data_IF_328663638871
#
_entry.id   IF_328663638871
#
_cell.length_a   1.000
_cell.length_b   1.000
_cell.length_c   1.000
_cell.angle_alpha   90.00
_cell.angle_beta   90.00
_cell.angle_gamma   90.00
#
_symmetry.space_group_name_H-M   'P 1'
#
loop_
_entity.id
_entity.type
_entity.pdbx_description
1 polymer ?
#
# COMPACT_ATOMS: atom_id res chain seq x y z
N UNK A 1 -12.98 0.43 -36.31
CA UNK A 1 -13.36 0.89 -35.26
C UNK A 1 -12.92 1.19 -34.10
N UNK A 2 -12.67 2.28 -34.32
CA UNK A 2 -11.68 3.17 -33.58
C UNK A 2 -12.40 3.63 -31.71
N UNK A 3 -12.01 2.87 -31.06
CA UNK A 3 -12.03 2.98 -29.79
C UNK A 3 -11.14 4.15 -29.00
N UNK A 4 -11.98 5.15 -29.09
CA UNK A 4 -11.74 6.55 -28.43
C UNK A 4 -12.10 6.31 -26.99
N UNK A 5 -10.34 6.46 -26.43
CA UNK A 5 -10.18 5.99 -24.93
C UNK A 5 -10.26 7.74 -24.62
N UNK A 6 -11.36 7.63 -23.68
CA UNK A 6 -11.99 8.88 -23.65
C UNK A 6 -11.15 8.82 -22.10
N UNK A 7 -9.48 9.81 -21.95
CA UNK A 7 -8.87 10.14 -20.68
C UNK A 7 -9.65 11.46 -20.20
N UNK A 8 -10.19 10.84 -19.07
CA UNK A 8 -10.17 11.92 -18.13
C UNK A 8 -9.15 11.35 -16.88
N UNK A 9 -8.03 12.53 -17.09
CA UNK A 9 -7.60 13.65 -15.92
C UNK A 9 -8.90 13.72 -14.73
N UNK A 10 -9.09 13.21 -13.31
CA UNK A 10 -9.60 13.99 -11.98
C UNK A 10 -9.18 15.32 -12.39
N UNK A 11 -9.12 16.87 -13.46
CA UNK A 11 -8.47 17.92 -13.30
C UNK A 11 -8.74 18.54 -11.99
N UNK A 12 -8.74 17.82 -10.72
CA UNK A 12 -9.30 18.46 -9.53
C UNK A 12 -7.94 17.90 -8.69
N UNK A 13 -7.54 16.64 -8.67
CA UNK A 13 -7.23 15.77 -7.93
C UNK A 13 -5.37 15.89 -8.23
N UNK A 14 -5.26 15.45 -9.71
CA UNK A 14 -3.99 15.01 -10.18
C UNK A 14 -3.92 13.82 -9.98
N UNK A 15 -5.22 12.98 -10.23
CA UNK A 15 -5.24 11.39 -10.26
C UNK A 15 -5.66 10.84 -11.87
N UNK A 16 -5.09 9.93 -12.34
CA UNK A 16 -5.65 9.27 -13.54
C UNK A 16 -6.26 7.87 -13.41
N UNK A 17 -7.65 7.72 -13.49
CA UNK A 17 -8.12 6.70 -13.53
C UNK A 17 -7.86 5.91 -14.83
N UNK A 18 -7.49 4.51 -14.86
CA UNK A 18 -7.16 3.99 -16.09
C UNK A 18 -8.34 2.65 -16.35
N UNK A 19 -8.90 2.62 -15.87
CA UNK A 19 -9.96 1.53 -15.63
C UNK A 19 -11.17 1.79 -16.76
N UNK A 20 -12.12 0.95 -17.65
CA UNK A 20 -12.79 1.45 -18.16
C UNK A 20 -14.08 2.07 -17.61
N UNK A 21 -14.90 2.99 -18.08
CA UNK A 21 -15.80 4.13 -17.50
C UNK A 21 -17.05 3.22 -17.56
N UNK A 22 -17.28 2.11 -17.72
CA UNK A 22 -18.77 1.36 -17.87
C UNK A 22 -18.77 0.55 -16.55
N UNK A 23 -17.57 0.46 -15.88
CA UNK A 23 -17.55 -0.51 -14.70
C UNK A 23 -18.92 -0.21 -14.09
N UNK A 24 -19.71 -0.71 -13.91
CA UNK A 24 -20.71 -0.67 -12.97
C UNK A 24 -20.98 -0.12 -11.42
N UNK A 25 -19.89 -0.52 -11.12
CA UNK A 25 -19.66 -0.52 -9.79
C UNK A 25 -18.50 0.63 -9.41
N UNK A 26 -17.59 1.08 -10.56
CA UNK A 26 -16.72 2.05 -10.04
C UNK A 26 -16.89 3.59 -9.76
N UNK A 27 -17.75 3.81 -9.15
CA UNK A 27 -18.34 5.01 -8.89
C UNK A 27 -18.90 4.83 -6.72
N UNK A 28 -18.78 3.09 -6.72
CA UNK A 28 -19.02 3.04 -5.48
C UNK A 28 -17.66 3.25 -4.71
N UNK A 29 -16.74 3.42 -5.00
CA UNK A 29 -15.49 3.18 -4.88
C UNK A 29 -14.18 4.43 -5.15
N UNK A 30 -14.49 4.77 -6.56
CA UNK A 30 -13.99 5.62 -7.01
C UNK A 30 -14.76 7.21 -6.87
N UNK A 31 -15.13 7.10 -5.60
CA UNK A 31 -15.97 8.48 -5.32
C UNK A 31 -14.51 10.00 -5.69
N UNK A 32 -15.29 11.38 -5.65
CA UNK A 32 -14.58 12.15 -5.46
C UNK A 32 -13.80 12.54 -4.51
N UNK A 33 -14.02 12.20 -3.36
CA UNK A 33 -13.54 11.84 -2.19
C UNK A 33 -12.76 11.03 -2.18
N UNK A 34 -12.62 9.82 -2.13
CA UNK A 34 -12.02 9.07 -2.29
C UNK A 34 -10.67 9.10 -2.81
N UNK A 35 -10.77 9.70 -4.19
CA UNK A 35 -9.66 10.65 -5.19
C UNK A 35 -9.45 11.45 -4.24
N UNK A 36 -9.51 12.43 -3.74
CA UNK A 36 -8.79 13.33 -3.36
C UNK A 36 -7.80 12.99 -2.34
N UNK A 37 -8.57 11.93 -1.57
CA UNK A 37 -8.29 11.65 -0.43
C UNK A 37 -6.80 10.41 -0.93
N UNK A 38 -6.93 9.75 -1.95
CA UNK A 38 -5.66 9.03 -2.15
C UNK A 38 -4.56 10.19 -2.65
N UNK A 39 -5.10 10.97 -3.53
CA UNK A 39 -3.81 11.88 -4.09
C UNK A 39 -3.54 12.67 -2.74
N UNK A 40 -3.72 13.26 -1.18
CA UNK A 40 -3.26 13.58 -0.95
C UNK A 40 -1.79 12.65 -0.47
N UNK A 41 -2.63 11.50 0.14
CA UNK A 41 -1.55 10.06 0.85
C UNK A 41 -0.34 10.27 -0.32
N UNK A 42 -0.49 10.40 -1.82
CA UNK A 42 0.52 10.34 -2.36
C UNK A 42 1.43 11.57 -2.50
N UNK A 43 0.93 12.80 -2.12
CA UNK A 43 1.59 13.95 -1.86
C UNK A 43 2.09 14.12 -0.86
N UNK A 44 1.81 13.75 0.54
CA UNK A 44 2.16 13.36 1.59
C UNK A 44 3.92 12.17 1.83
N UNK A 45 3.22 11.08 1.07
CA UNK A 45 4.18 9.61 1.83
C UNK A 45 4.84 9.44 0.51
N UNK A 46 4.61 9.90 -1.07
CA UNK A 46 5.10 9.21 -2.14
C UNK A 46 6.32 9.29 -2.12
N UNK A 47 7.32 11.01 -1.81
CA UNK A 47 8.39 10.86 -1.50
C UNK A 47 9.31 9.95 -0.95
N UNK A 48 8.55 9.99 0.47
CA UNK A 48 9.28 8.95 1.21
C UNK A 48 9.42 7.27 1.01
N UNK A 49 8.17 7.10 0.26
CA UNK A 49 8.03 5.69 -0.26
C UNK A 49 9.14 5.45 -1.53
N UNK A 50 9.66 6.32 -2.32
CA UNK A 50 10.34 5.80 -3.33
C UNK A 50 11.69 6.06 -2.76
N UNK A 51 11.91 7.34 -1.92
CA UNK A 51 13.57 7.10 -0.38
C UNK A 51 13.58 5.30 -0.39
N UNK A 52 12.68 4.90 0.37
CA UNK A 52 12.57 3.90 0.65
C UNK A 52 12.89 2.42 0.27
N UNK A 53 12.54 2.33 -0.90
CA UNK A 53 12.79 1.80 -1.87
C UNK A 53 14.18 1.67 -2.51
N UNK A 54 14.42 2.75 -2.52
CA UNK A 54 16.02 3.05 -2.97
C UNK A 54 16.47 2.22 -1.95
N UNK A 55 16.33 3.03 -0.89
CA UNK A 55 17.26 2.18 -0.07
C UNK A 55 17.52 1.04 0.44
N UNK A 56 15.91 0.39 -0.14
CA UNK A 56 15.91 -1.09 -0.26
C UNK A 56 16.77 -1.82 -0.88
N UNK A 57 17.00 -1.08 -1.98
CA UNK A 57 18.21 -1.37 -3.54
C UNK A 57 19.57 -1.47 -2.81
N UNK A 58 19.85 -0.52 -2.21
CA UNK A 58 21.23 -0.35 -2.08
C UNK A 58 21.43 -1.07 -0.57
N UNK A 59 20.27 -1.45 0.59
CA UNK A 59 20.90 -2.50 1.62
C UNK A 59 21.03 -4.01 1.23
N UNK A 60 20.28 -4.27 0.17
CA UNK A 60 20.57 -5.56 -0.66
C UNK A 60 21.73 -5.89 -1.17
N UNK A 61 22.39 -4.72 -2.09
CA UNK A 61 23.31 -5.06 -2.42
C UNK A 61 25.07 -5.19 -1.24
N UNK A 62 24.12 -4.56 -0.54
CA UNK A 62 25.22 -4.44 1.07
C UNK A 62 25.27 -5.85 1.33
N UNK A 63 24.28 -6.21 1.75
CA UNK A 63 24.29 -7.63 1.93
C UNK A 63 24.71 -8.75 1.33
N UNK A 64 24.40 -8.33 -0.13
CA UNK A 64 25.22 -9.44 -0.93
C UNK A 64 26.73 -8.97 -0.46
N UNK A 65 27.45 -8.29 -0.61
CA UNK A 65 29.01 -8.69 -0.61
C UNK A 65 29.18 -8.66 0.80
N UNK A 66 28.78 -8.25 1.78
CA UNK A 66 29.26 -9.06 3.54
C UNK A 66 28.65 -10.38 3.82
N UNK A 67 27.22 -10.79 2.56
CA UNK A 67 26.48 -12.26 3.03
C UNK A 67 26.54 -12.50 4.45
N UNK A 68 26.46 -11.32 5.34
CA UNK A 68 25.38 -11.83 6.60
C UNK A 68 24.30 -11.00 6.87
N UNK A 69 23.76 -11.40 7.26
CA UNK A 69 22.42 -10.75 8.27
C UNK A 69 22.51 -10.42 10.03
N UNK A 70 22.95 -9.59 10.52
CA UNK A 70 22.77 -9.77 12.37
C UNK A 70 22.33 -8.21 12.46
N UNK A 71 21.89 -7.77 13.69
CA UNK A 71 21.34 -7.28 14.25
C UNK A 71 22.01 -5.58 14.34
N UNK A 72 21.54 -4.81 14.26
CA UNK A 72 22.30 -3.65 14.35
C UNK A 72 22.61 -2.84 15.68
N UNK A 73 23.52 -2.26 15.96
CA UNK A 73 23.81 -2.31 17.28
C UNK A 73 22.92 -1.30 17.74
N UNK A 74 23.25 -0.12 16.78
CA UNK A 74 22.29 1.19 16.79
C UNK A 74 20.87 1.23 17.63
N UNK A 75 20.02 -0.22 17.27
CA UNK A 75 18.94 -0.26 18.03
C UNK A 75 18.78 -1.47 19.19
N UNK A 76 20.27 -2.06 19.86
CA UNK A 76 20.33 -2.51 21.05
C UNK A 76 19.59 -2.21 22.00
N UNK A 77 19.71 -0.75 22.76
CA UNK A 77 18.57 -0.49 23.61
C UNK A 77 17.15 -0.24 23.20
N UNK A 78 16.98 0.13 22.10
CA UNK A 78 15.60 -0.30 21.84
C UNK A 78 15.22 -2.27 22.10
N UNK A 79 15.54 -2.91 21.38
CA UNK A 79 15.75 -4.29 21.79
C UNK A 79 15.70 -5.07 23.10
N UNK A 80 16.44 -4.29 24.32
CA UNK A 80 16.86 -4.74 25.48
C UNK A 80 15.79 -3.71 26.44
N UNK A 81 15.32 -3.02 25.96
CA UNK A 81 14.25 -2.04 26.51
C UNK A 81 13.31 -2.58 27.37
N UNK A 82 12.66 -2.44 28.38
CA UNK A 82 11.62 -2.44 28.88
C UNK A 82 10.27 -2.05 28.43
N UNK A 83 9.49 -2.04 27.00
CA UNK A 83 8.66 -1.23 26.62
C UNK A 83 7.61 -2.47 26.11
N UNK A 84 5.70 -1.85 25.96
CA UNK A 84 5.29 -2.79 25.19
C UNK A 84 4.30 -1.87 23.97
N UNK A 85 4.03 -2.18 23.11
CA UNK A 85 3.02 -1.70 22.12
C UNK A 85 1.45 -1.32 22.60
N UNK A 86 1.16 -1.00 21.60
CA UNK A 86 -0.64 0.23 22.62
C UNK A 86 -1.03 -1.05 22.84
N UNK A 87 -2.31 -1.22 23.90
CA UNK A 87 -3.23 -2.40 23.75
C UNK A 87 -4.18 -2.48 22.52
N UNK A 88 -3.77 -3.89 22.29
CA UNK A 88 -4.91 -4.35 20.92
C UNK A 88 -6.59 -4.22 21.41
N UNK A 89 -6.97 -3.71 20.20
CA UNK A 89 -8.29 -3.99 20.69
C UNK A 89 -9.19 -5.20 20.68
N UNK A 90 -9.90 -5.60 21.46
CA UNK A 90 -10.74 -6.94 21.45
C UNK A 90 -10.77 -7.93 20.27
N UNK A 91 -11.10 -7.31 19.05
CA UNK A 91 -11.05 -7.86 18.46
C UNK A 91 -10.02 -8.86 17.32
N UNK A 92 -9.16 -8.71 17.95
CA UNK A 92 -7.79 -8.62 17.47
C UNK A 92 -7.35 -9.62 18.50
N UNK A 93 -7.83 -9.67 20.11
CA UNK A 93 -7.15 -10.45 20.71
C UNK A 93 -6.72 -12.10 20.32
N UNK A 94 -8.08 -12.49 19.65
CA UNK A 94 -8.10 -14.23 19.04
C UNK A 94 -7.90 -14.16 17.51
N UNK A 95 -6.44 -14.50 17.32
CA UNK A 95 -6.25 -14.39 15.70
C UNK A 95 -5.88 -15.80 15.52
N UNK A 96 -6.38 -17.00 15.93
CA UNK A 96 -5.82 -18.10 16.15
C UNK A 96 -6.84 -18.60 14.83
N UNK A 97 -6.43 -18.98 14.00
CA UNK A 97 -6.83 -19.36 12.57
C UNK A 97 -7.18 -18.54 11.44
N UNK A 98 -5.83 -17.58 11.24
CA UNK A 98 -6.55 -16.67 10.18
C UNK A 98 -6.17 -17.13 8.90
N UNK A 99 -6.89 -16.95 8.05
CA UNK A 99 -6.81 -17.58 6.77
C UNK A 99 -6.53 -16.48 5.57
N UNK A 100 -5.34 -16.75 5.11
CA UNK A 100 -5.16 -15.70 3.78
C UNK A 100 -6.00 -16.34 2.71
N UNK A 101 -7.41 -16.12 2.38
CA UNK A 101 -7.93 -16.24 0.82
C UNK A 101 -7.52 -15.23 0.07
N UNK A 102 -6.74 -15.38 -0.67
CA UNK A 102 -6.31 -14.47 -2.35
C UNK A 102 -7.67 -14.08 -2.27
N UNK A 103 -8.32 -13.01 -3.07
CA UNK A 103 -9.31 -12.21 -3.47
C UNK A 103 -9.35 -12.60 -5.12
N UNK A 104 -10.04 -13.91 -5.35
CA UNK A 104 -11.13 -14.16 -5.90
C UNK A 104 -11.93 -13.89 -6.47
N UNK A 105 -12.27 -12.92 -7.35
CA UNK A 105 -13.50 -12.48 -7.97
C UNK A 105 -14.58 -12.98 -8.35
N UNK A 106 -15.82 -13.59 -7.77
CA UNK A 106 -16.66 -14.38 -8.22
C UNK A 106 -16.74 -13.62 -9.39
N UNK A 107 -16.82 -13.90 -10.46
CA UNK A 107 -17.72 -13.23 -12.10
C UNK A 107 -19.27 -13.81 -11.55
N UNK A 108 -19.81 -12.75 -11.56
CA UNK A 108 -20.98 -12.51 -11.73
C UNK A 108 -21.76 -12.17 -13.18
N UNK A 109 -21.45 -13.29 -13.91
CA UNK A 109 -22.39 -13.27 -15.14
C UNK A 109 -23.63 -14.28 -15.46
N UNK A 110 -25.02 -13.25 -14.91
CA UNK A 110 -26.07 -13.36 -15.89
C UNK A 110 -26.43 -12.61 -16.69
#
# INVERSE_FOLDING_TARGET
>A
MSWQLGRLVSEQTGVEVRAPRDEPRQGEILTPEALAFVADLQRRFGGRRDELLAARVARREQISQTGTLDFLDETRDVREGDWQVAPAPVAACHRRGAFAMGGMYEEYVE
#
